data_IF_680163582533
#
_entry.id   IF_680163582533
#
_cell.length_a   1.000
_cell.length_b   1.000
_cell.length_c   1.000
_cell.angle_alpha   90.00
_cell.angle_beta   90.00
_cell.angle_gamma   90.00
#
_symmetry.space_group_name_H-M   'P 1'
#
loop_
_entity.id
_entity.type
_entity.pdbx_description
1 polymer ?
#
# COMPACT_ATOMS: atom_id res chain seq x y z
N UNK A 1 11.38 19.46 9.62
CA UNK A 1 12.89 19.41 9.03
C UNK A 1 13.42 19.73 10.67
N UNK A 2 14.88 19.66 10.86
CA UNK A 2 15.73 19.45 11.92
C UNK A 2 15.73 20.70 12.32
N UNK A 3 15.93 22.20 11.60
CA UNK A 3 15.75 23.29 12.29
C UNK A 3 16.89 23.57 13.28
N UNK A 4 17.92 23.65 13.21
CA UNK A 4 19.08 23.73 14.39
C UNK A 4 18.98 25.23 14.72
N UNK A 5 19.63 25.22 16.07
CA UNK A 5 19.29 26.36 16.71
C UNK A 5 20.95 27.66 16.30
N UNK A 6 21.74 26.97 15.32
CA UNK A 6 22.63 27.43 15.16
C UNK A 6 22.76 27.36 13.58
N UNK A 7 23.08 28.07 12.51
CA UNK A 7 23.18 27.61 10.84
C UNK A 7 24.59 26.63 10.50
N UNK A 8 25.68 26.58 11.87
CA UNK A 8 26.61 26.45 11.32
C UNK A 8 27.17 24.61 12.28
N UNK A 9 26.35 24.25 13.42
CA UNK A 9 26.44 22.90 13.45
C UNK A 9 24.97 22.20 14.01
N UNK A 10 24.71 21.17 13.72
CA UNK A 10 23.66 19.96 14.56
C UNK A 10 23.86 19.73 15.76
N UNK A 11 23.27 19.98 16.91
CA UNK A 11 23.55 19.73 17.81
C UNK A 11 22.77 18.49 18.48
N UNK A 12 22.80 17.71 19.64
CA UNK A 12 21.96 16.68 19.84
C UNK A 12 20.70 17.25 20.33
N UNK A 13 20.33 18.38 20.98
CA UNK A 13 19.35 19.27 21.43
C UNK A 13 18.73 19.42 20.05
N UNK A 14 18.58 19.87 18.77
CA UNK A 14 18.30 19.98 17.96
C UNK A 14 17.73 18.35 17.57
N UNK A 15 18.40 17.55 17.41
CA UNK A 15 18.19 16.33 16.53
C UNK A 15 16.71 15.69 17.44
N UNK A 16 17.02 16.10 18.79
CA UNK A 16 15.98 15.21 19.84
C UNK A 16 14.81 15.95 19.97
N UNK A 17 14.74 17.47 19.57
CA UNK A 17 13.50 18.50 19.27
C UNK A 17 13.10 17.95 17.94
N UNK A 18 13.56 17.64 16.91
CA UNK A 18 12.93 17.11 15.63
C UNK A 18 11.95 16.05 15.40
N UNK A 19 12.40 15.44 16.39
CA UNK A 19 11.84 13.56 16.30
C UNK A 19 12.32 12.89 14.75
N UNK A 20 13.38 13.43 13.91
CA UNK A 20 13.53 13.05 12.79
C UNK A 20 15.33 12.09 13.10
N UNK A 21 15.65 12.08 14.25
CA UNK A 21 16.94 11.59 14.79
C UNK A 21 17.16 10.30 14.19
N UNK A 22 15.92 9.34 14.14
CA UNK A 22 16.28 8.06 13.73
C UNK A 22 16.45 8.09 12.01
N UNK A 23 15.75 8.52 11.03
CA UNK A 23 15.93 9.13 9.68
C UNK A 23 17.85 9.36 9.64
N UNK A 24 17.85 10.29 10.38
CA UNK A 24 19.30 10.91 10.27
C UNK A 24 20.38 9.84 10.33
N UNK A 25 20.02 9.11 11.48
CA UNK A 25 21.19 7.90 11.49
C UNK A 25 21.57 7.38 10.65
N UNK A 26 20.13 6.40 9.57
CA UNK A 26 19.66 5.97 9.15
C UNK A 26 20.27 6.46 7.92
N UNK A 27 20.10 7.83 7.60
CA UNK A 27 21.23 8.04 6.38
C UNK A 27 22.53 7.70 6.59
N UNK A 28 23.10 8.21 7.49
CA UNK A 28 24.70 8.27 8.21
C UNK A 28 25.10 6.80 7.70
N UNK A 29 24.97 6.13 8.10
CA UNK A 29 25.60 4.64 8.82
C UNK A 29 24.28 3.37 8.09
N UNK A 30 23.48 3.22 8.14
CA UNK A 30 22.17 2.51 7.94
C UNK A 30 21.86 2.23 6.77
N UNK A 31 21.91 1.99 5.62
CA UNK A 31 21.87 1.78 4.64
C UNK A 31 20.74 1.36 4.54
N UNK A 32 21.11 0.19 4.87
CA UNK A 32 19.59 -0.97 4.61
C UNK A 32 18.12 -0.73 4.64
N UNK A 33 18.05 -0.28 6.40
CA UNK A 33 16.85 1.02 6.50
C UNK A 33 16.28 1.80 6.27
N UNK A 34 17.45 2.77 5.51
CA UNK A 34 17.36 4.05 4.52
C UNK A 34 16.80 3.47 3.47
N UNK A 35 17.19 2.89 2.64
CA UNK A 35 16.77 2.05 1.21
C UNK A 35 15.01 1.45 1.86
N UNK A 36 15.14 0.74 2.77
CA UNK A 36 13.56 -0.24 3.14
C UNK A 36 12.54 1.13 3.10
N UNK A 37 13.11 2.02 3.98
CA UNK A 37 12.10 3.14 3.59
C UNK A 37 12.09 4.29 2.49
N UNK A 38 13.32 4.76 2.04
CA UNK A 38 13.07 5.70 0.76
C UNK A 38 11.82 4.62 -0.38
N UNK A 39 12.45 3.04 -0.43
CA UNK A 39 12.03 2.30 -1.25
C UNK A 39 9.81 1.78 -1.00
N UNK A 40 9.86 2.71 -0.15
CA UNK A 40 8.04 2.59 -0.01
C UNK A 40 7.35 3.12 -0.57
N UNK A 41 6.18 2.25 -0.84
CA UNK A 41 5.29 2.80 -2.45
C UNK A 41 4.79 4.37 -1.68
N UNK A 42 4.92 5.46 -2.04
CA UNK A 42 4.42 6.60 -1.73
C UNK A 42 2.79 6.73 -1.82
N UNK A 43 1.88 5.60 -2.08
CA UNK A 43 0.49 5.21 -2.04
C UNK A 43 0.22 5.27 -0.65
N UNK A 44 0.66 3.82 -0.23
CA UNK A 44 0.61 3.80 0.91
C UNK A 44 1.02 3.86 2.18
N UNK A 45 2.05 5.19 2.16
CA UNK A 45 2.53 6.25 3.25
C UNK A 45 1.63 7.24 3.09
N UNK A 46 0.66 7.87 1.69
CA UNK A 46 -0.74 8.77 1.97
C UNK A 46 -1.88 8.44 2.54
N UNK A 47 -2.11 6.48 2.57
CA UNK A 47 -2.73 6.17 2.70
C UNK A 47 -2.75 6.10 4.93
N UNK A 48 -1.84 5.52 4.79
CA UNK A 48 -1.31 5.94 6.38
C UNK A 48 -1.85 7.06 7.05
N UNK A 49 -1.49 7.86 6.59
CA UNK A 49 -1.26 9.19 6.69
C UNK A 49 -2.70 9.92 6.66
N UNK A 50 -3.74 9.88 5.83
CA UNK A 50 -5.32 10.19 5.76
C UNK A 50 -6.09 9.41 6.79
N UNK A 51 -6.00 7.69 7.25
CA UNK A 51 -6.67 7.61 8.13
C UNK A 51 -5.94 6.97 9.22
N UNK A 52 -5.48 7.60 10.06
CA UNK A 52 -4.83 6.95 11.39
C UNK A 52 -5.46 6.33 12.37
N UNK A 53 -6.97 5.93 12.11
CA UNK A 53 -7.78 5.08 12.91
C UNK A 53 -8.25 3.89 12.30
N UNK A 54 -7.04 3.75 10.83
CA UNK A 54 -7.70 2.50 10.80
C UNK A 54 -5.82 1.13 10.76
N UNK A 55 -6.65 0.35 11.24
CA UNK A 55 -5.33 -0.51 11.13
C UNK A 55 -4.88 -1.39 9.93
N UNK A 56 -3.92 -1.67 10.36
CA UNK A 56 -3.07 -2.68 9.28
C UNK A 56 -3.57 -3.45 8.87
N UNK A 57 -4.59 -4.32 9.36
CA UNK A 57 -5.57 -4.84 9.39
C UNK A 57 -6.50 -4.72 7.97
N UNK A 58 -7.44 -3.75 8.91
CA UNK A 58 -8.32 -2.51 8.11
C UNK A 58 -7.47 -2.59 6.53
N UNK A 59 -6.52 -2.33 6.62
CA UNK A 59 -5.89 -1.57 5.31
C UNK A 59 -5.77 -2.77 3.89
N UNK A 60 -5.51 -3.83 4.75
CA UNK A 60 -4.85 -4.94 4.18
C UNK A 60 -6.08 -5.72 3.69
N UNK A 61 -7.57 -6.34 4.25
CA UNK A 61 -8.95 -6.67 4.03
C UNK A 61 -9.12 -5.87 2.78
N UNK A 62 -9.27 -4.60 3.10
CA UNK A 62 -9.72 -3.80 2.16
C UNK A 62 -9.32 -3.90 0.65
N UNK A 63 -7.77 -3.79 0.75
CA UNK A 63 -7.06 -4.37 -0.38
C UNK A 63 -7.77 -5.57 -1.34
N UNK A 64 -7.32 -6.55 -0.51
CA UNK A 64 -7.74 -7.84 -0.83
C UNK A 64 -9.06 -7.90 -1.20
N UNK A 65 -10.11 -7.31 -0.52
CA UNK A 65 -11.62 -7.31 -1.31
C UNK A 65 -11.45 -6.66 -2.26
N UNK A 66 -11.16 -5.61 -2.92
CA UNK A 66 -10.84 -5.00 -3.89
C UNK A 66 -9.93 -5.68 -5.34
N UNK A 67 -9.22 -6.65 -4.99
CA UNK A 67 -8.92 -7.55 -5.72
C UNK A 67 -9.34 -8.67 -6.22
N UNK A 68 -10.02 -9.33 -5.25
CA UNK A 68 -10.80 -10.57 -5.11
C UNK A 68 -12.20 -10.23 -6.30
N UNK A 69 -12.59 -8.73 -6.01
CA UNK A 69 -13.88 -8.52 -6.50
C UNK A 69 -13.68 -8.59 -8.10
N UNK A 70 -12.42 -8.09 -8.15
CA UNK A 70 -12.26 -7.83 -9.82
C UNK A 70 -11.67 -9.41 -10.56
N UNK A 71 -11.60 -10.62 -9.28
CA UNK A 71 -11.25 -11.75 -10.09
C UNK A 71 -12.59 -12.28 -10.40
N UNK A 72 -13.48 -12.06 -9.86
CA UNK A 72 -15.22 -12.42 -10.25
C UNK A 72 -15.52 -11.65 -10.59
N UNK A 73 -15.84 -10.69 -11.05
CA UNK A 73 -15.83 -9.87 -12.53
C UNK A 73 -15.50 -10.56 -13.93
N UNK A 74 -14.00 -11.13 -13.86
CA UNK A 74 -13.55 -11.77 -14.85
C UNK A 74 -14.29 -13.11 -15.03
N UNK A 75 -14.36 -13.91 -14.47
CA UNK A 75 -14.34 -15.35 -14.44
C UNK A 75 -16.31 -15.18 -14.87
N UNK A 76 -17.07 -14.00 -14.15
CA UNK A 76 -18.67 -13.97 -14.66
C UNK A 76 -18.29 -13.06 -16.20
N UNK A 77 -17.78 -12.58 -16.88
CA UNK A 77 -17.24 -11.90 -18.34
C UNK A 77 -17.29 -13.83 -18.80
N UNK A 78 -16.19 -14.20 -18.61
CA UNK A 78 -16.03 -15.40 -19.15
C UNK A 78 -17.05 -16.73 -19.18
N UNK A 79 -17.51 -16.67 -18.54
CA UNK A 79 -18.54 -17.84 -18.00
C UNK A 79 -19.98 -17.23 -18.94
N UNK A 80 -20.19 -16.09 -19.59
CA UNK A 80 -21.64 -15.67 -20.05
C UNK A 80 -21.58 -15.99 -21.56
N UNK A 81 -20.69 -17.03 -21.61
CA UNK A 81 -20.80 -17.55 -23.25
C UNK A 81 -21.68 -19.10 -23.53
N UNK A 82 -21.63 -19.75 -22.84
CA UNK A 82 -21.78 -21.23 -23.11
C UNK A 82 -23.56 -21.84 -22.56
N UNK A 83 -24.70 -22.13 -23.60
CA UNK A 83 -25.67 -22.46 -23.63
C UNK A 83 -27.18 -22.16 -22.89
N UNK A 84 -27.40 -21.08 -23.64
CA UNK A 84 -28.67 -20.73 -23.93
C UNK A 84 -29.43 -21.29 -25.43
N UNK A 85 -29.60 -22.47 -25.46
CA UNK A 85 -31.10 -23.13 -26.13
C UNK A 85 -30.89 -22.91 -27.68
N UNK A 86 -29.98 -24.01 -28.24
CA UNK A 86 -29.73 -24.98 -29.30
C UNK A 86 -29.94 -26.59 -29.29
N UNK A 87 -30.23 -27.18 -29.76
CA UNK A 87 -30.09 -29.02 -29.54
C UNK A 87 -30.37 -29.55 -28.71
N UNK A 88 -31.53 -29.40 -28.22
CA UNK A 88 -32.65 -31.06 -27.81
C UNK A 88 -34.16 -30.92 -28.62
N UNK A 89 -34.40 -30.34 -29.54
CA UNK A 89 -35.49 -30.46 -30.59
C UNK A 89 -35.40 -31.04 -31.62
N UNK A 90 -34.61 -32.60 -31.67
CA UNK A 90 -34.75 -33.63 -32.36
C UNK A 90 -34.37 -35.10 -31.91
N UNK A 91 -35.26 -35.85 -31.41
CA UNK A 91 -35.69 -36.58 -31.93
C UNK A 91 -36.85 -37.76 -30.86
N UNK A 92 -38.13 -37.30 -31.51
CA UNK A 92 -39.45 -37.97 -31.26
C UNK A 92 -39.88 -38.22 -32.40
N UNK A 93 -39.34 -39.10 -33.61
CA UNK A 93 -40.11 -39.70 -34.42
C UNK A 93 -40.17 -41.03 -34.46
#
# INVERSE_FOLDING_TARGET
>A
MIAPEREDCITQQDLKGSKLSENVFNILFNLHKFMAFETRDPFLIRQEHEDPTLTEWDRFAHREYIRLSMEEDVEDASNGSADVWEESLEALF
#
